data_IF_224415037864
#
_entry.id   IF_224415037864
#
_cell.length_a   1.000
_cell.length_b   1.000
_cell.length_c   1.000
_cell.angle_alpha   90.00
_cell.angle_beta   90.00
_cell.angle_gamma   90.00
#
_symmetry.space_group_name_H-M   'P 1'
#
loop_
_entity.id
_entity.type
_entity.pdbx_description
1 polymer ?
#
# COMPACT_ATOMS: atom_id res chain seq x y z
N UNK A 1 17.45 -21.54 -8.83
CA UNK A 1 17.65 -20.16 -10.11
C UNK A 1 17.19 -18.68 -9.37
N UNK A 2 17.38 -18.40 -8.58
CA UNK A 2 16.24 -17.20 -8.17
C UNK A 2 16.41 -15.81 -8.79
N UNK A 3 15.45 -15.18 -9.28
CA UNK A 3 15.21 -14.45 -9.89
C UNK A 3 15.88 -12.89 -9.23
N UNK A 4 16.83 -12.45 -9.78
CA UNK A 4 17.62 -11.17 -9.22
C UNK A 4 17.70 -10.52 -10.76
N UNK A 5 16.77 -10.29 -11.42
CA UNK A 5 16.90 -10.16 -12.81
C UNK A 5 16.37 -8.88 -12.83
N UNK A 6 16.08 -8.00 -11.83
CA UNK A 6 15.15 -6.68 -11.59
C UNK A 6 16.37 -5.59 -11.39
N UNK A 7 18.01 -5.99 -11.07
CA UNK A 7 18.90 -5.17 -10.25
C UNK A 7 18.36 -4.75 -8.41
N UNK A 8 17.02 -5.16 -8.20
CA UNK A 8 16.80 -4.45 -6.55
C UNK A 8 17.34 -5.50 -5.54
N UNK A 9 17.78 -5.24 -4.78
CA UNK A 9 18.05 -5.83 -3.54
C UNK A 9 17.09 -6.59 -2.67
N UNK A 10 17.77 -7.56 -2.56
CA UNK A 10 17.03 -8.15 -1.48
C UNK A 10 15.73 -7.28 0.02
N UNK A 11 16.68 -6.31 0.71
CA UNK A 11 16.58 -5.54 1.55
C UNK A 11 15.47 -4.62 1.00
N UNK A 12 15.33 -4.36 -0.27
CA UNK A 12 14.78 -3.24 -1.01
C UNK A 12 13.46 -4.47 -1.52
N UNK A 13 13.57 -5.30 -1.89
CA UNK A 13 11.96 -6.50 -2.00
C UNK A 13 11.48 -6.26 -0.86
N UNK A 14 11.75 -6.91 0.35
CA UNK A 14 11.50 -6.75 1.93
C UNK A 14 10.74 -5.65 2.35
N UNK A 15 11.48 -4.68 1.74
CA UNK A 15 10.63 -3.01 2.54
C UNK A 15 9.28 -2.59 1.52
N UNK A 16 9.55 -3.34 0.14
CA UNK A 16 8.31 -2.69 -0.35
C UNK A 16 7.02 -4.46 0.00
N UNK A 17 7.78 -4.92 0.12
CA UNK A 17 6.69 -6.63 0.72
C UNK A 17 5.93 -5.69 1.97
N UNK A 18 6.81 -5.39 3.87
CA UNK A 18 6.36 -5.05 4.29
C UNK A 18 5.45 -3.47 4.36
N UNK A 19 5.62 -2.68 2.92
CA UNK A 19 4.69 -1.48 3.09
C UNK A 19 3.46 -1.81 2.61
N UNK A 20 3.37 -3.13 1.97
CA UNK A 20 2.07 -3.49 1.19
C UNK A 20 1.38 -4.79 2.23
N UNK A 21 2.33 -4.92 3.01
CA UNK A 21 1.41 -5.57 4.34
C UNK A 21 0.88 -4.33 4.97
N UNK A 22 1.65 -3.48 5.36
CA UNK A 22 1.22 -2.53 6.48
C UNK A 22 -0.11 -1.83 5.86
N UNK A 23 -0.04 -1.24 4.37
CA UNK A 23 -0.73 -0.80 3.80
C UNK A 23 -2.33 -1.07 3.82
N UNK A 24 -2.17 -2.91 4.08
CA UNK A 24 -3.16 -3.71 3.93
C UNK A 24 -4.04 -3.56 5.18
N UNK A 25 -2.84 -4.26 6.43
CA UNK A 25 -3.61 -4.11 7.66
C UNK A 25 -4.28 -2.42 7.86
N UNK A 26 -3.25 -1.39 7.23
CA UNK A 26 -4.34 0.11 8.17
C UNK A 26 -5.59 -0.02 7.01
N UNK A 27 -5.67 -0.33 5.67
CA UNK A 27 -7.23 -0.44 5.27
C UNK A 27 -8.07 -1.67 5.74
N UNK A 28 -7.57 -2.44 6.34
CA UNK A 28 -8.53 -3.55 6.92
C UNK A 28 -8.95 -3.14 8.64
N UNK A 29 -7.91 -2.37 8.87
CA UNK A 29 -8.52 -1.55 10.53
C UNK A 29 -9.26 -0.46 10.59
N UNK A 30 -8.90 0.28 9.08
CA UNK A 30 -9.38 1.87 9.52
C UNK A 30 -10.37 1.46 8.28
N UNK A 31 -10.69 0.91 7.04
CA UNK A 31 -12.02 1.20 6.13
C UNK A 31 -12.90 -0.12 6.29
N UNK A 32 -14.05 0.04 6.72
CA UNK A 32 -14.85 -0.67 5.67
C UNK A 32 -15.08 -1.29 4.51
N UNK A 33 -15.46 -2.73 4.22
CA UNK A 33 -15.93 -3.90 3.89
C UNK A 33 -17.32 -2.55 2.97
N UNK A 34 -16.64 -2.44 1.41
CA UNK A 34 -17.86 -1.96 0.75
C UNK A 34 -18.26 -0.22 1.32
N UNK A 35 -16.96 0.21 2.37
CA UNK A 35 -17.76 1.23 2.77
C UNK A 35 -16.90 2.66 1.86
N UNK A 36 -16.96 3.93 2.81
CA UNK A 36 -16.83 5.44 2.01
C UNK A 36 -15.20 5.08 1.21
N UNK A 37 -15.13 5.70 0.03
CA UNK A 37 -13.58 5.83 0.02
C UNK A 37 -12.24 6.77 0.90
N UNK A 38 -11.64 7.07 1.02
CA UNK A 38 -10.94 7.39 1.48
C UNK A 38 -9.54 8.09 0.35
N UNK A 39 -9.12 9.06 1.17
CA UNK A 39 -8.27 9.24 -0.29
C UNK A 39 -6.65 9.19 -0.16
N UNK A 40 -6.12 8.77 -1.11
CA UNK A 40 -4.36 8.35 -0.83
C UNK A 40 -3.31 9.19 -0.10
N UNK A 41 -3.77 10.17 -0.13
CA UNK A 41 -3.06 11.46 0.68
C UNK A 41 -3.53 11.30 2.13
N UNK A 42 -4.45 10.94 2.72
CA UNK A 42 -4.94 10.40 3.81
C UNK A 42 -4.48 9.43 4.48
N UNK A 43 -4.33 8.45 3.81
CA UNK A 43 -3.65 7.03 3.86
C UNK A 43 -2.73 7.14 3.92
N UNK A 44 -1.63 8.04 2.99
CA UNK A 44 -0.46 8.34 3.38
C UNK A 44 0.08 8.86 4.53
N UNK A 45 -1.33 9.52 5.44
CA UNK A 45 -0.47 10.50 6.47
C UNK A 45 -0.62 9.16 7.50
N UNK A 46 -1.70 8.55 8.05
CA UNK A 46 -2.14 7.45 8.20
C UNK A 46 -0.94 6.44 9.00
N UNK A 47 -0.46 5.73 7.45
CA UNK A 47 0.61 4.95 7.33
C UNK A 47 1.75 5.13 8.14
N UNK A 48 2.06 6.79 7.48
CA UNK A 48 3.41 7.47 8.57
C UNK A 48 3.23 7.63 9.96
N UNK A 49 2.13 7.86 10.17
CA UNK A 49 1.73 8.15 12.31
C UNK A 49 2.71 6.71 12.56
N UNK A 50 1.74 5.07 11.63
CA UNK A 50 2.03 4.27 12.04
C UNK A 50 3.88 3.36 12.22
N UNK A 51 4.24 4.12 11.06
CA UNK A 51 5.49 3.84 10.78
C UNK A 51 6.71 4.82 11.23
N UNK A 52 7.98 4.51 11.57
CA UNK A 52 9.18 5.61 11.12
C UNK A 52 10.07 5.72 10.10
N UNK A 53 9.55 5.18 8.93
CA UNK A 53 10.06 5.47 7.78
C UNK A 53 9.39 6.48 7.00
N UNK A 54 10.18 7.27 6.60
CA UNK A 54 9.91 8.11 5.12
C UNK A 54 9.19 7.28 3.86
N UNK A 55 8.10 7.21 4.33
CA UNK A 55 7.15 6.57 2.99
C UNK A 55 6.52 8.13 1.95
N UNK A 56 7.18 7.58 0.66
CA UNK A 56 6.46 8.48 -0.07
C UNK A 56 5.25 7.79 -1.00
N UNK A 57 4.49 8.92 -1.77
CA UNK A 57 3.15 8.66 -2.42
C UNK A 57 3.24 8.13 -3.34
N UNK A 58 4.38 7.45 -4.26
CA UNK A 58 4.91 6.74 -5.10
C UNK A 58 5.26 5.21 -4.45
N UNK A 59 5.58 5.01 -3.73
CA UNK A 59 5.83 3.89 -2.72
C UNK A 59 4.37 3.17 -2.29
N UNK A 60 3.07 4.08 -1.66
CA UNK A 60 1.99 4.09 -1.34
C UNK A 60 1.00 3.38 -2.69
N UNK A 61 1.22 3.65 -3.54
CA UNK A 61 0.71 3.73 -5.05
C UNK A 61 0.85 2.35 -5.32
N UNK A 62 2.25 2.22 -5.80
CA UNK A 62 2.68 0.90 -6.21
C UNK A 62 2.17 -0.36 -5.04
N UNK A 63 1.86 -0.16 -3.85
CA UNK A 63 1.89 -0.85 -3.10
C UNK A 63 0.21 -1.03 -2.84
N UNK A 64 -1.12 0.01 -3.31
CA UNK A 64 -2.11 -0.11 -3.62
C UNK A 64 -2.85 -0.70 -4.98
N UNK A 65 -1.63 -0.96 -5.75
CA UNK A 65 -1.72 -1.24 -7.17
C UNK A 65 -1.42 -2.66 -6.85
N UNK A 66 -0.71 -3.26 -6.13
CA UNK A 66 -0.50 -4.57 -5.51
C UNK A 66 -1.94 -5.02 -5.23
N UNK A 67 -2.46 -4.18 -3.68
CA UNK A 67 -3.98 -4.79 -3.57
C UNK A 67 -4.95 -4.63 -3.66
N UNK A 68 -4.73 -3.62 -5.10
CA UNK A 68 -6.33 -4.02 -6.19
C UNK A 68 -6.39 -5.25 -6.98
N UNK A 69 -4.67 -5.28 -7.36
CA UNK A 69 -4.78 -6.59 -8.30
C UNK A 69 -5.21 -7.68 -7.26
N UNK A 70 -4.81 -7.87 -6.26
CA UNK A 70 -5.57 -8.85 -5.05
C UNK A 70 -7.17 -8.49 -5.03
N UNK A 71 -7.90 -7.96 -5.83
CA UNK A 71 -9.02 -7.73 -5.18
C UNK A 71 -9.11 -7.11 -4.06
N UNK A 72 -8.20 -6.52 -2.78
CA UNK A 72 -8.73 -5.74 -1.84
C UNK A 72 -8.91 -4.71 -1.75
N UNK A 73 -8.54 -3.65 -2.60
CA UNK A 73 -9.07 -2.26 -2.99
C UNK A 73 -9.75 -2.24 -4.55
N UNK A 74 -9.92 -1.20 -4.21
CA UNK A 74 -10.39 0.01 -5.67
C UNK A 74 -9.91 1.52 -6.23
N UNK A 75 -9.29 1.42 -6.75
CA UNK A 75 -8.72 2.74 -6.37
C UNK A 75 -9.45 3.62 -7.65
N UNK A 76 -9.59 5.05 -7.59
CA UNK A 76 -10.36 5.74 -8.39
C UNK A 76 -10.12 7.19 -7.95
N UNK A 77 -9.05 7.79 -9.29
CA UNK A 77 -8.21 8.59 -9.06
C UNK A 77 -7.25 8.55 -7.96
N UNK A 78 -7.49 9.58 -7.14
CA UNK A 78 -6.81 9.70 -5.85
C UNK A 78 -7.40 8.85 -4.42
N UNK A 79 -8.52 8.32 -4.92
CA UNK A 79 -9.29 7.52 -4.24
C UNK A 79 -9.47 6.19 -3.64
N UNK A 80 -9.18 5.69 -2.42
CA UNK A 80 -9.13 4.19 -2.22
C UNK A 80 -10.28 3.75 -1.76
N UNK A 81 -10.80 2.63 -2.13
CA UNK A 81 -11.70 2.12 -1.52
C UNK A 81 -11.37 0.54 -0.88
N UNK A 82 -12.02 0.05 -0.13
CA UNK A 82 -11.98 -1.35 0.12
C UNK A 82 -13.23 -1.97 -0.31
N UNK A 83 -12.70 -3.45 -1.63
CA UNK A 83 -13.68 -4.23 -1.71
C UNK A 83 -14.14 -5.35 -1.16
#
# INVERSE_FOLDING_TARGET
>A
MDLIMTGISASERLRRENLVAATRNLIMEKMQLGGPSMRMVELLEELRKQSSMEIHLHELRSALGTLMTEGAVVIHGDSVKRV
#
